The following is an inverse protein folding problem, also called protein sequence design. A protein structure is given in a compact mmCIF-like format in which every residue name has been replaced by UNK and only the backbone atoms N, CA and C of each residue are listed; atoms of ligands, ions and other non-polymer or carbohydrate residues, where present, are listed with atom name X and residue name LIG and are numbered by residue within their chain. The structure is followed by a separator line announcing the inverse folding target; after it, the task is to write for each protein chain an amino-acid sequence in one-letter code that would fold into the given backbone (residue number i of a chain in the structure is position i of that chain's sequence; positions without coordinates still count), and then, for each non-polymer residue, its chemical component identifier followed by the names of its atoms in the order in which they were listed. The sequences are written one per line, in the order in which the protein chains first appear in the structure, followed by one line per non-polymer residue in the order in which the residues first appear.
data_IF_907752081511
#
_entry.id   IF_907752081511
#
_cell.length_a   1.000
_cell.length_b   1.000
_cell.length_c   1.000
_cell.angle_alpha   90.00
_cell.angle_beta   90.00
_cell.angle_gamma   90.00
#
_symmetry.space_group_name_H-M   'P 1'
#
loop_
_entity.id
_entity.type
_entity.pdbx_description
1 polymer ?
#
# COMPACT_ATOMS: atom_id res chain seq x y z
N UNK A 1 -11.17 -8.30 3.06
CA UNK A 1 -9.91 -6.80 2.44
C UNK A 1 -10.61 -5.90 3.49
N UNK A 2 -9.07 -5.50 4.53
CA UNK A 2 -8.97 -4.19 5.70
C UNK A 2 -9.10 -3.34 4.91
N UNK A 3 -9.50 -2.04 5.03
CA UNK A 3 -8.91 -0.56 4.57
C UNK A 3 -9.39 0.27 5.67
N UNK A 4 -8.19 1.00 5.82
CA UNK A 4 -8.73 2.24 6.62
C UNK A 4 -9.49 3.31 6.04
N UNK A 5 -10.08 3.67 7.07
CA UNK A 5 -11.26 4.76 6.64
C UNK A 5 -10.72 6.13 5.96
N UNK A 6 -9.09 6.23 5.58
CA UNK A 6 -8.85 7.37 4.97
C UNK A 6 -7.34 6.83 3.50
N UNK A 7 -7.97 5.81 3.44
CA UNK A 7 -7.33 5.04 2.39
C UNK A 7 -8.77 4.44 1.20
N UNK A 8 -7.73 5.07 0.05
CA UNK A 8 -8.55 4.92 -1.25
C UNK A 8 -7.95 3.51 -1.85
N UNK A 9 -8.81 2.73 -1.98
CA UNK A 9 -8.52 1.40 -3.18
C UNK A 9 -9.28 1.28 -4.90
N UNK A 10 -8.55 0.60 -5.64
CA UNK A 10 -8.74 0.54 -6.92
C UNK A 10 -10.32 0.02 -7.11
N UNK A 11 -11.13 0.59 -7.94
CA UNK A 11 -12.34 0.11 -8.45
C UNK A 11 -12.15 -0.88 -9.08
N UNK A 12 -11.07 -1.39 -9.61
CA UNK A 12 -10.92 -2.87 -10.08
C UNK A 12 -10.41 -3.85 -9.31
N UNK A 13 -10.72 -4.07 -8.63
CA UNK A 13 -10.05 -4.91 -7.04
C UNK A 13 -11.22 -6.17 -7.30
N UNK A 14 -12.27 -5.40 -6.88
CA UNK A 14 -13.40 -6.83 -6.57
C UNK A 14 -13.33 -7.40 -7.78
N UNK A 15 -13.75 -6.49 -8.91
CA UNK A 15 -13.68 -7.35 -10.51
C UNK A 15 -12.45 -8.11 -10.81
N UNK A 16 -11.30 -8.36 -10.68
CA UNK A 16 -10.33 -8.91 -10.22
C UNK A 16 -10.09 -10.11 -9.60
N UNK A 17 -10.81 -10.10 -8.50
CA UNK A 17 -10.85 -11.19 -7.69
C UNK A 17 -12.02 -11.64 -8.57
N UNK A 18 -13.12 -11.63 -8.72
CA UNK A 18 -14.51 -12.41 -8.92
C UNK A 18 -14.08 -13.03 -10.37
N UNK A 19 -13.07 -12.67 -10.91
CA UNK A 19 -12.62 -13.28 -12.33
C UNK A 19 -11.10 -13.93 -12.68
N UNK A 20 -10.61 -14.45 -11.18
CA UNK A 20 -9.89 -15.24 -10.81
C UNK A 20 -10.53 -16.59 -11.33
N UNK A 21 -9.74 -17.88 -11.87
CA UNK A 21 -10.68 -18.84 -11.95
C UNK A 21 -9.97 -19.92 -10.88
N UNK A 22 -9.07 -19.74 -10.15
CA UNK A 22 -7.97 -20.72 -9.34
C UNK A 22 -8.95 -20.07 -7.60
N UNK A 23 -9.11 -20.77 -7.18
CA UNK A 23 -9.46 -20.67 -5.13
C UNK A 23 -8.58 -20.11 -4.46
N UNK A 24 -7.69 -19.53 -5.04
CA UNK A 24 -6.73 -18.75 -4.50
C UNK A 24 -6.65 -18.23 -3.19
N UNK A 25 -5.66 -18.52 -2.18
CA UNK A 25 -5.90 -17.86 -0.69
C UNK A 25 -6.02 -16.58 -0.64
N UNK A 26 -5.75 -16.13 -1.28
CA UNK A 26 -5.56 -14.33 -1.11
C UNK A 26 -4.53 -13.54 -2.21
N UNK A 27 -4.96 -12.51 -2.28
CA UNK A 27 -3.74 -11.37 -2.95
C UNK A 27 -3.13 -10.14 -2.29
N UNK A 28 -2.19 -9.66 -2.82
CA UNK A 28 -1.61 -8.11 -2.30
C UNK A 28 -0.95 -7.10 -3.15
N UNK A 29 -1.23 -5.94 -2.90
CA UNK A 29 -1.09 -4.95 -3.21
C UNK A 29 0.58 -4.45 -3.11
N UNK A 30 1.16 -4.74 -3.74
CA UNK A 30 2.43 -4.21 -4.02
C UNK A 30 2.65 -2.50 -4.46
N UNK A 31 1.90 -2.36 -5.15
CA UNK A 31 1.87 -0.95 -6.28
C UNK A 31 1.05 -0.47 -6.00
N UNK A 32 1.31 1.31 -5.01
CA UNK A 32 0.09 1.38 -4.62
C UNK A 32 0.49 3.39 -5.09
N UNK A 33 0.06 4.12 -4.52
CA UNK A 33 0.38 5.47 -4.39
C UNK A 33 -0.08 5.98 -3.02
N UNK A 34 1.23 7.41 -2.74
CA UNK A 34 1.00 8.14 -1.89
C UNK A 34 0.67 9.61 -2.22
N UNK A 35 -1.01 9.86 -1.33
CA UNK A 35 -0.90 11.40 -1.59
C UNK A 35 -1.05 11.95 -0.15
N UNK A 36 -0.18 13.32 -0.75
CA UNK A 36 -0.47 14.19 0.61
C UNK A 36 -1.37 14.79 0.43
N UNK A 37 -2.24 15.12 1.06
CA UNK A 37 -3.31 16.22 0.74
C UNK A 37 -3.00 17.34 1.00
N UNK A 38 -4.14 17.62 -0.24
CA UNK A 38 -4.12 19.07 -0.39
C UNK A 38 -2.95 19.60 -1.75
N UNK A 39 -2.24 18.33 -2.58
CA UNK A 39 -1.34 18.07 -3.32
C UNK A 39 -2.21 18.28 -4.58
N UNK A 40 -1.85 18.49 -6.21
CA UNK A 40 -2.02 17.89 -7.29
C UNK A 40 -1.48 16.64 -8.28
N UNK A 41 -0.36 15.97 -6.85
CA UNK A 41 0.34 14.74 -7.27
C UNK A 41 -0.11 13.84 -6.62
N UNK A 42 0.78 12.52 -7.08
CA UNK A 42 0.88 11.65 -6.63
C UNK A 42 2.08 10.74 -6.92
N UNK A 43 2.62 9.87 -5.74
CA UNK A 43 3.77 9.12 -5.75
C UNK A 43 3.27 7.88 -6.15
N UNK A 44 3.64 7.33 -6.98
CA UNK A 44 3.93 5.73 -7.13
C UNK A 44 4.65 5.29 -6.50
N UNK A 45 4.45 3.89 -5.98
CA UNK A 45 5.42 2.98 -5.36
C UNK A 45 4.90 1.69 -6.32
N UNK A 46 6.49 1.28 -6.80
CA UNK A 46 6.01 0.21 -7.46
C UNK A 46 6.48 -0.97 -7.70
N UNK A 47 6.82 -1.08 -6.37
CA UNK A 47 7.70 -2.10 -5.53
C UNK A 47 7.21 -2.60 -4.38
N UNK A 48 6.81 -2.16 -3.33
CA UNK A 48 6.59 -2.72 -1.64
C UNK A 48 5.57 -1.52 -1.07
N UNK A 49 4.80 -1.06 -1.74
CA UNK A 49 3.46 -0.61 -1.65
C UNK A 49 2.76 -1.18 0.35
N UNK A 50 3.02 -2.71 -0.05
CA UNK A 50 2.33 -3.21 0.94
C UNK A 50 3.40 -3.08 2.49
N UNK A 51 4.29 -2.83 2.78
CA UNK A 51 5.28 -2.74 3.60
C UNK A 51 5.20 -1.47 4.30
N UNK A 52 3.95 -0.71 3.84
CA UNK A 52 3.38 0.91 4.29
C UNK A 52 2.34 0.91 4.31
N UNK A 53 1.23 0.52 3.72
CA UNK A 53 0.16 0.77 4.21
C UNK A 53 -0.55 -0.32 4.40
N UNK A 54 -1.72 -0.44 5.22
CA UNK A 54 -2.44 -1.53 5.94
C UNK A 54 -3.34 -2.08 4.57
N UNK A 55 -4.05 -1.39 4.12
CA UNK A 55 -5.11 -1.79 3.02
C UNK A 55 -4.64 -2.56 1.83
N UNK A 56 -3.67 -3.30 2.50
CA UNK A 56 -2.85 -3.76 1.11
C UNK A 56 -3.07 -5.73 0.82
N UNK A 57 -4.06 -6.00 1.85
CA UNK A 57 -4.28 -7.79 1.91
C UNK A 57 -5.54 -7.98 1.49
N UNK A 58 -5.49 -8.63 0.40
CA UNK A 58 -7.05 -9.49 0.14
C UNK A 58 -6.54 -10.42 0.31
N UNK A 59 -7.43 -11.26 1.57
CA UNK A 59 -7.73 -12.13 1.85
C UNK A 59 -9.22 -13.39 1.49
N UNK A 60 -8.59 -14.56 1.52
CA UNK A 60 -10.21 -15.31 1.27
C UNK A 60 -10.70 -15.24 2.64
N UNK A 61 -12.13 -15.13 2.83
CA UNK A 61 -12.81 -15.33 4.37
C UNK A 61 -12.69 -16.46 5.70
N UNK A 62 -12.35 -17.23 4.97
CA UNK A 62 -12.10 -18.63 6.23
C UNK A 62 -10.60 -18.19 6.22
N UNK A 63 -9.62 -17.75 5.64
CA UNK A 63 -8.45 -17.82 6.35
C UNK A 63 -8.20 -16.05 7.25
N UNK A 64 -9.76 -15.24 6.83
CA UNK A 64 -9.32 -13.98 7.85
C UNK A 64 -8.71 -14.28 9.27
N UNK A 65 -9.42 -14.87 9.93
CA UNK A 65 -8.36 -15.32 11.38
C UNK A 65 -7.04 -15.60 11.31
N UNK A 66 -6.62 -15.71 10.36
CA UNK A 66 -5.32 -15.80 10.47
C UNK A 66 -4.14 -15.32 9.92
N UNK A 67 -4.97 -13.80 9.90
CA UNK A 67 -4.24 -12.49 9.87
C UNK A 67 -4.52 -11.61 10.76
N UNK A 68 -5.21 -11.94 12.32
CA UNK A 68 -4.95 -11.51 13.51
C UNK A 68 -4.35 -12.16 13.89
N UNK A 69 -3.32 -11.15 14.57
CA UNK A 69 -2.44 -11.25 15.78
C UNK A 69 -3.07 -10.65 16.90
N UNK A 70 -3.01 -12.21 18.06
CA UNK A 70 -3.58 -11.52 19.38
C UNK A 70 -2.58 -11.08 20.41
N UNK A 71 -3.17 -10.00 20.77
CA UNK A 71 -2.89 -9.31 21.96
C UNK A 71 -2.07 -7.78 21.95
N UNK A 72 -2.51 -6.66 22.20
CA UNK A 72 -3.61 -6.34 23.20
C UNK A 72 -4.39 -5.84 22.15
N UNK A 73 -3.92 -5.69 20.60
CA UNK A 73 -5.39 -5.36 19.55
C UNK A 73 -5.50 -5.73 18.46
N UNK A 74 -6.42 -6.19 18.06
CA UNK A 74 -6.99 -6.71 16.76
C UNK A 74 -5.78 -5.89 15.25
N UNK A 75 -4.78 -6.66 16.01
CA UNK A 75 -3.28 -5.87 14.68
C UNK A 75 -3.69 -6.81 13.66
N UNK A 76 -3.20 -7.01 12.86
CA UNK A 76 -2.52 -7.81 11.33
C UNK A 76 -1.67 -7.23 10.54
N UNK A 77 -0.52 -8.28 10.24
CA UNK A 77 0.70 -7.59 9.45
C UNK A 77 0.45 -7.54 8.04
N UNK A 78 0.48 -6.10 7.70
CA UNK A 78 -0.04 -6.09 6.39
C UNK A 78 1.26 -6.43 5.30
N UNK A 79 2.76 -6.80 5.94
CA UNK A 79 3.18 -6.75 5.17
C UNK A 79 3.27 -8.54 4.57
N UNK A 80 2.49 -9.37 5.44
CA UNK A 80 2.51 -10.28 4.98
C UNK A 80 2.27 -11.15 3.48
N UNK A 81 3.30 -11.49 2.78
CA UNK A 81 3.18 -11.80 1.46
C UNK A 81 2.80 -13.01 1.43
N UNK A 82 3.08 -14.00 2.46
CA UNK A 82 2.49 -15.36 2.94
C UNK A 82 1.99 -15.43 4.16
N UNK A 83 0.57 -16.25 4.26
CA UNK A 83 -0.18 -16.16 5.81
C UNK A 83 0.41 -17.68 6.44
N UNK A 84 -0.01 -17.63 7.84
CA UNK A 84 0.66 -18.63 8.72
C UNK A 84 -0.11 -19.76 7.98
N UNK A 85 1.16 -20.86 8.21
CA UNK A 85 1.12 -22.51 7.22
C UNK A 85 1.42 -22.43 5.92
N UNK A 86 2.20 -21.67 4.97
CA UNK A 86 2.75 -21.22 3.73
C UNK A 86 2.04 -20.92 2.95
N UNK A 87 0.77 -20.61 3.37
CA UNK A 87 -0.41 -20.11 2.02
C UNK A 87 0.02 -18.77 1.66
N UNK A 88 0.46 -19.16 0.19
CA UNK A 88 0.81 -17.78 0.06
C UNK A 88 0.20 -17.02 -1.32
N UNK A 89 0.36 -15.60 -0.71
CA UNK A 89 -0.95 -14.48 -1.59
C UNK A 89 0.04 -14.48 -2.98
N UNK A 90 -0.87 -13.73 -3.98
CA UNK A 90 -0.13 -12.97 -5.48
C UNK A 90 -0.17 -12.04 -5.82
N UNK A 91 0.41 -11.25 -5.56
CA UNK A 91 0.39 -9.86 -6.29
C UNK A 91 -0.84 -9.20 -7.25
N UNK A 92 -1.67 -8.42 -7.18
CA UNK A 92 -2.38 -8.17 -8.37
C UNK A 92 -1.50 -7.54 -9.07
N UNK A 93 -1.89 -7.13 -10.20
CA UNK A 93 -0.99 -6.78 -11.77
C UNK A 93 -1.33 -5.70 -11.50
N UNK A 94 -1.94 -4.45 -11.52
CA UNK A 94 -1.89 -3.24 -11.49
C UNK A 94 -2.06 -2.31 -9.87
N UNK A 95 -1.71 -0.86 -9.75
CA UNK A 95 -1.94 -0.32 -8.59
C UNK A 95 -2.83 -0.47 -7.69
N UNK A 96 -3.33 -0.77 -6.42
CA UNK A 96 -4.51 -1.38 -5.99
C UNK A 96 -4.82 -0.19 -4.92
N UNK A 97 -4.21 0.35 -4.06
CA UNK A 97 -4.23 1.38 -2.93
C UNK A 97 -3.49 2.50 -3.41
N UNK A 98 -4.06 3.89 -2.71
CA UNK A 98 -3.64 4.71 -2.20
C UNK A 98 -3.50 4.93 -0.78
N UNK A 99 -2.60 5.46 -0.26
CA UNK A 99 -2.66 5.76 0.84
C UNK A 99 -2.56 7.47 1.35
N UNK A 100 -3.60 7.78 2.68
CA UNK A 100 -3.81 9.20 2.30
C UNK A 100 -2.71 9.36 3.18
N UNK A 101 -2.34 10.50 3.43
CA UNK A 101 -0.79 11.37 4.64
C UNK A 101 -1.02 13.13 4.93
N UNK A 102 -0.72 13.15 5.87
CA UNK A 102 -1.57 14.61 6.44
C UNK A 102 -2.69 15.05 6.31
N UNK A 103 -3.28 14.19 7.04
CA UNK A 103 -4.85 14.74 7.34
C UNK A 103 -5.14 14.63 8.60
N UNK A 104 -3.86 14.85 9.15
CA UNK A 104 -4.41 14.86 10.76
C UNK A 104 -4.74 13.73 11.90
N UNK A 105 -5.85 12.66 11.17
CA UNK A 105 -5.38 11.13 11.69
C UNK A 105 -4.55 10.46 11.70
N UNK A 106 -3.56 10.48 11.19
CA UNK A 106 -2.25 9.36 10.41
C UNK A 106 -1.82 8.98 11.89
N UNK A 107 -2.26 8.05 12.43
CA UNK A 107 -1.25 7.49 13.95
C UNK A 107 -0.04 7.19 13.87
N UNK A 108 0.59 6.70 12.63
CA UNK A 108 1.72 6.48 12.75
C UNK A 108 2.62 7.32 11.47
N UNK A 109 2.52 8.36 10.92
CA UNK A 109 2.53 8.42 9.69
C UNK A 109 2.57 10.04 10.07
N UNK A 110 3.12 10.84 10.72
CA UNK A 110 3.36 12.54 10.16
C UNK A 110 4.22 12.43 9.07
N UNK A 111 4.61 13.94 8.83
CA UNK A 111 5.21 14.31 7.63
C UNK A 111 6.84 14.36 8.47
N UNK A 112 6.83 14.10 9.74
CA UNK A 112 8.24 14.26 10.08
C UNK A 112 8.47 12.76 9.98
N UNK A 113 7.76 11.96 10.72
CA UNK A 113 8.23 10.46 10.79
C UNK A 113 8.44 9.53 9.17
N UNK A 114 7.37 10.70 8.10
CA UNK A 114 7.44 9.94 6.02
C UNK A 114 8.96 11.03 5.57
N UNK A 115 9.71 11.62 6.43
CA UNK A 115 10.85 12.60 6.15
C UNK A 115 11.86 11.50 6.65
N UNK A 116 11.92 11.02 7.62
CA UNK A 116 13.08 10.14 8.62
C UNK A 116 12.79 8.76 8.04
N UNK A 117 12.06 8.33 7.69
CA UNK A 117 11.91 6.87 6.85
C UNK A 117 12.33 7.04 5.52
N UNK A 118 12.29 8.22 4.99
CA UNK A 118 13.05 8.51 3.57
C UNK A 118 14.55 9.00 3.52
N UNK A 119 15.03 9.78 5.22
CA UNK A 119 16.31 9.83 4.95
C UNK A 119 17.19 9.04 6.35
N UNK A 120 16.44 8.05 6.67
CA UNK A 120 17.43 7.02 7.13
C UNK A 120 18.71 6.00 6.68
N UNK A 121 20.22 7.05 6.54
CA UNK A 121 21.25 6.21 6.94
C UNK A 121 21.89 7.07 7.03
N UNK A 122 23.14 7.05 7.72
CA UNK A 122 24.63 7.69 7.31
C UNK A 122 25.58 6.94 6.52
N UNK A 123 25.28 6.84 5.33
CA UNK A 123 25.68 5.62 3.87
C UNK A 123 26.81 6.38 3.08
N UNK A 124 27.99 5.82 3.30
CA UNK A 124 28.90 6.17 2.29
C UNK A 124 28.59 6.77 1.06
N UNK A 125 29.13 7.94 0.27
CA UNK A 125 28.72 8.30 -1.32
C UNK A 125 28.24 7.49 -1.87
N UNK A 126 29.12 6.07 -2.59
CA UNK A 126 28.68 5.60 -3.52
C UNK A 126 27.49 4.67 -2.87
N UNK A 127 27.26 4.56 -1.75
CA UNK A 127 26.17 3.68 -1.71
C UNK A 127 24.68 4.72 -1.19
N UNK A 128 24.69 5.85 -1.05
CA UNK A 128 23.85 6.88 -0.90
C UNK A 128 23.46 6.95 -2.79
N UNK A 129 24.17 7.05 -3.64
CA UNK A 129 24.05 7.00 -5.37
C UNK A 129 23.44 5.87 -5.46
N UNK A 130 23.54 4.42 -4.95
CA UNK A 130 22.65 3.33 -5.28
C UNK A 130 21.17 3.22 -4.64
N UNK A 131 20.85 3.83 -3.67
CA UNK A 131 19.77 4.47 -2.77
C UNK A 131 18.86 5.08 -3.44
N UNK A 132 19.74 6.47 -3.93
CA UNK A 132 18.47 7.30 -4.89
C UNK A 132 18.61 6.61 -6.31
N UNK A 133 19.40 5.68 -6.95
CA UNK A 133 18.61 4.98 -8.13
C UNK A 133 17.57 4.17 -7.87
N UNK A 134 18.07 3.56 -6.58
CA UNK A 134 17.18 2.21 -6.37
C UNK A 134 15.38 3.29 -5.99
N UNK A 135 15.46 4.35 -5.18
CA UNK A 135 14.34 5.23 -5.06
C UNK A 135 13.58 5.97 -6.70
N UNK A 136 14.58 6.09 -7.38
CA UNK A 136 14.33 6.41 -8.47
C UNK A 136 13.51 5.93 -9.24
N UNK A 137 13.94 4.21 -9.23
CA UNK A 137 13.55 3.18 -9.85
C UNK A 137 12.10 2.77 -8.87
N UNK A 138 12.48 2.95 -7.66
CA UNK A 138 10.63 2.19 -7.19
C UNK A 138 9.33 3.43 -7.13
N UNK A 139 9.96 4.70 -7.35
CA UNK A 139 9.05 5.64 -7.07
C UNK A 139 8.91 6.90 -8.60
N UNK A 140 7.60 7.11 -9.07
CA UNK A 140 7.17 7.78 -9.73
C UNK A 140 5.98 8.64 -9.65
N UNK A 141 6.30 10.22 -9.68
CA UNK A 141 5.52 11.28 -9.68
C UNK A 141 4.29 11.52 -10.76
N UNK A 142 3.01 11.12 -10.27
CA UNK A 142 2.24 11.08 -11.40
C UNK A 142 1.18 12.19 -10.78
N UNK A 143 0.86 13.03 -12.03
CA UNK A 143 -0.34 13.97 -11.44
C UNK A 143 -1.76 13.39 -10.73
N UNK A 144 -2.02 14.22 -10.46
CA UNK A 144 -3.69 13.70 -10.02
C UNK A 144 -4.60 14.34 -10.79
N UNK A 145 -4.89 13.30 -11.98
CA UNK A 145 -6.05 13.10 -13.18
C UNK A 145 -7.59 12.96 -12.75
N UNK A 146 -7.75 13.23 -13.36
CA UNK A 146 -9.90 12.96 -13.20
C UNK A 146 -9.96 11.58 -13.64
N UNK A 147 -9.23 10.56 -14.40
CA UNK A 147 -9.09 9.07 -14.50
C UNK A 147 -9.10 8.69 -13.02
N UNK A 148 -7.53 8.98 -13.14
CA UNK A 148 -7.36 8.63 -11.54
C UNK A 148 -8.32 8.70 -10.29
N UNK A 149 -8.87 10.06 -10.44
CA UNK A 149 -9.99 10.40 -9.10
C UNK A 149 -10.91 8.94 -9.31
N UNK A 150 -11.68 8.94 -10.57
CA UNK A 150 -12.65 7.65 -11.18
C UNK A 150 -12.22 6.43 -10.59
N UNK A 151 -11.28 5.91 -10.86
CA UNK A 151 -10.64 4.40 -10.89
C UNK A 151 -10.57 4.73 -9.31
N UNK A 152 -10.21 5.45 -8.12
CA UNK A 152 -10.03 5.03 -6.71
C UNK A 152 -11.07 5.77 -6.36
N UNK A 153 -12.14 6.24 -6.90
CA UNK A 153 -13.34 6.86 -6.12
C UNK A 153 -12.35 8.08 -5.01
N UNK A 154 -11.61 8.78 -5.86
CA UNK A 154 -10.86 10.21 -4.93
C UNK A 154 -12.38 11.28 -4.98
N UNK A 155 -12.64 11.38 -3.88
CA UNK A 155 -13.46 12.61 -3.16
C UNK A 155 -11.95 13.40 -2.57
N UNK A 156 -12.53 14.44 -2.27
CA UNK A 156 -11.78 15.58 -1.62
C UNK A 156 -12.38 15.29 -0.37
N UNK A 157 -11.57 14.88 0.68
CA UNK A 157 -11.57 14.96 2.32
C UNK A 157 -12.10 16.39 2.50
#
# INVERSE_FOLDING_TARGET
MVVDADDLISNKIASFVNKQKTNAPGWYINKGYYYKEGTNYLFLNKKTFNNLCGSCLIVRTDLFLKLIVNDPWLYYYHELMELPGNIKSQAIPFSGALYSMANGENHFMSSEHAIKLMTKQKISYKQNIINLYNKFLKYIVRPLTPNFKKNFGFYKV
#
